data_IF_495553800533
#
_entry.id   IF_495553800533
#
_cell.length_a   1.000
_cell.length_b   1.000
_cell.length_c   1.000
_cell.angle_alpha   90.00
_cell.angle_beta   90.00
_cell.angle_gamma   90.00
#
_symmetry.space_group_name_H-M   'P 1'
#
loop_
_entity.id
_entity.type
_entity.pdbx_description
1 polymer ?
#
# COMPACT_ATOMS: atom_id res chain seq x y z
N UNK A 1 13.67 -4.17 -22.00
CA UNK A 1 13.80 -4.94 -21.42
C UNK A 1 12.08 -4.63 -20.39
N UNK A 2 11.27 -5.28 -20.64
CA UNK A 2 10.05 -4.38 -19.60
C UNK A 2 10.35 -4.87 -17.88
N UNK A 3 10.95 -4.44 -17.38
CA UNK A 3 10.89 -4.60 -16.03
C UNK A 3 10.15 -3.90 -15.29
N UNK A 4 8.66 -4.30 -15.25
CA UNK A 4 7.65 -3.70 -14.96
C UNK A 4 7.14 -3.46 -13.73
N UNK A 5 7.63 -2.48 -12.81
CA UNK A 5 6.46 -2.08 -11.49
C UNK A 5 5.17 -2.30 -11.74
N UNK A 6 4.66 -3.19 -10.76
CA UNK A 6 2.84 -3.54 -10.65
C UNK A 6 2.43 -2.97 -9.27
N UNK A 7 0.86 -2.51 -9.45
CA UNK A 7 0.69 -2.04 -8.30
C UNK A 7 -0.92 -3.74 -7.99
N UNK A 8 -0.49 -4.12 -6.91
CA UNK A 8 -1.19 -5.02 -6.54
C UNK A 8 -2.28 -4.60 -5.43
N UNK A 9 -3.55 -5.00 -5.36
CA UNK A 9 -4.27 -4.82 -3.96
C UNK A 9 -4.01 -6.11 -2.65
N UNK A 10 -3.77 -5.72 -2.00
CA UNK A 10 -4.21 -6.61 -0.76
C UNK A 10 -5.21 -6.16 0.66
N UNK A 11 -6.31 -7.23 0.43
CA UNK A 11 -7.49 -7.17 0.97
C UNK A 11 -7.11 -7.80 2.80
N UNK A 12 -7.52 -6.96 3.65
CA UNK A 12 -7.00 -7.80 5.17
C UNK A 12 -7.97 -8.46 5.13
N UNK A 13 -7.66 -9.31 6.21
CA UNK A 13 -8.85 -10.87 6.57
C UNK A 13 -9.95 -10.27 7.84
N UNK A 14 -9.59 -9.43 8.72
CA UNK A 14 -10.80 -8.10 9.44
C UNK A 14 -9.85 -7.05 9.87
N UNK A 15 -10.69 -6.29 10.63
CA UNK A 15 -10.32 -5.54 11.67
C UNK A 15 -9.75 -5.75 12.36
N UNK A 16 -9.07 -7.20 12.90
CA UNK A 16 -8.64 -7.53 14.03
C UNK A 16 -6.95 -7.92 13.29
N UNK A 17 -7.00 -7.79 11.94
CA UNK A 17 -6.02 -8.42 11.27
C UNK A 17 -4.46 -7.59 12.06
N UNK A 18 -3.35 -8.89 11.85
CA UNK A 18 -2.63 -8.13 12.68
C UNK A 18 -1.68 -7.12 11.50
N UNK A 19 -1.98 -7.09 10.27
CA UNK A 19 -0.81 -6.36 9.34
C UNK A 19 -1.39 -5.21 9.36
N UNK A 20 -3.24 -5.18 9.13
CA UNK A 20 -3.85 -4.00 9.20
C UNK A 20 -3.24 -3.04 10.38
N UNK A 21 -3.23 -3.72 11.38
CA UNK A 21 -2.78 -3.08 12.86
C UNK A 21 -1.11 -2.69 12.59
N UNK A 22 -0.58 -3.42 12.52
CA UNK A 22 1.15 -2.84 11.78
C UNK A 22 1.27 -1.69 10.75
N UNK A 23 0.41 -1.85 9.55
CA UNK A 23 -0.02 -0.77 8.76
C UNK A 23 -0.43 0.53 9.49
N UNK A 24 -1.54 0.44 10.21
CA UNK A 24 -2.08 1.55 11.17
C UNK A 24 -0.90 2.23 11.81
N UNK A 25 0.35 1.08 12.70
CA UNK A 25 1.16 2.04 13.74
C UNK A 25 2.16 2.78 12.96
N UNK A 26 2.50 2.20 11.52
CA UNK A 26 3.43 2.91 10.64
C UNK A 26 2.42 4.08 10.24
N UNK A 27 1.32 3.82 9.63
CA UNK A 27 0.87 5.37 9.53
C UNK A 27 0.98 6.33 10.17
N UNK A 28 0.09 6.08 11.37
CA UNK A 28 0.27 7.45 12.38
C UNK A 28 1.63 7.53 12.56
N UNK A 29 2.74 7.48 12.72
CA UNK A 29 4.30 7.53 12.75
C UNK A 29 4.35 8.28 11.95
N UNK A 30 4.18 8.68 10.62
CA UNK A 30 4.20 9.08 9.17
C UNK A 30 3.46 10.49 9.53
N UNK A 31 1.87 10.69 10.14
CA UNK A 31 1.47 11.51 10.13
C UNK A 31 1.68 12.34 11.52
N UNK A 32 2.02 11.74 11.97
CA UNK A 32 2.69 12.52 13.32
C UNK A 32 4.11 13.71 12.64
N UNK A 33 4.48 12.63 12.28
CA UNK A 33 5.37 14.34 12.03
C UNK A 33 5.55 15.11 10.79
N UNK A 34 3.96 14.69 9.67
CA UNK A 34 3.56 16.16 8.74
C UNK A 34 2.59 16.93 9.43
N UNK A 35 2.34 16.38 10.71
CA UNK A 35 1.68 17.85 11.40
C UNK A 35 2.97 18.65 12.01
N UNK A 36 3.93 17.58 12.51
CA UNK A 36 5.00 18.90 13.30
C UNK A 36 5.53 19.60 12.11
N UNK A 37 5.49 19.11 10.55
CA UNK A 37 6.61 20.05 9.87
C UNK A 37 5.53 21.41 9.19
N UNK A 38 4.21 20.60 8.93
CA UNK A 38 3.52 21.64 8.31
C UNK A 38 2.63 22.78 9.75
N UNK A 39 3.56 23.85 8.88
CA UNK A 39 2.93 25.29 9.75
C UNK A 39 1.47 25.17 9.20
N UNK A 40 0.49 25.76 10.10
CA UNK A 40 -0.84 25.33 10.33
C UNK A 40 -1.75 25.02 8.84
N UNK A 41 -1.64 24.21 8.05
CA UNK A 41 -2.34 24.03 6.82
C UNK A 41 -4.03 23.65 7.51
N UNK A 42 -4.62 25.41 7.26
CA UNK A 42 -5.94 25.16 7.78
C UNK A 42 -6.89 23.63 7.06
N UNK A 43 -7.58 23.57 7.82
CA UNK A 43 -8.39 22.17 7.82
C UNK A 43 -8.59 22.28 6.64
N UNK A 44 -8.24 21.23 5.96
CA UNK A 44 -8.29 20.59 4.67
C UNK A 44 -9.78 20.26 4.48
N UNK A 45 -11.37 20.66 3.56
CA UNK A 45 -12.77 20.06 3.77
C UNK A 45 -12.25 19.19 2.60
N UNK A 46 -12.90 18.11 3.39
CA UNK A 46 -13.28 16.61 2.89
C UNK A 46 -14.01 16.78 1.65
N UNK A 47 -13.32 16.84 0.50
CA UNK A 47 -13.90 16.84 -0.89
C UNK A 47 -12.38 16.35 -1.70
N UNK A 48 -13.43 15.11 -2.66
CA UNK A 48 -13.05 14.33 -3.78
C UNK A 48 -11.37 13.45 -4.48
N UNK A 49 -10.31 14.30 -3.15
CA UNK A 49 -9.09 13.35 -3.12
C UNK A 49 -8.94 11.85 -2.37
N UNK A 50 -9.77 11.81 -1.45
CA UNK A 50 -10.00 10.90 -0.90
C UNK A 50 -10.80 9.68 -1.37
N UNK A 51 -10.49 9.28 -2.45
CA UNK A 51 -11.21 7.82 -3.03
C UNK A 51 -11.20 7.02 -1.57
N UNK A 52 -12.54 6.97 -1.80
CA UNK A 52 -13.40 6.69 -0.90
C UNK A 52 -12.82 5.39 0.27
N UNK A 53 -12.41 6.31 1.08
CA UNK A 53 -11.60 5.66 2.09
C UNK A 53 -12.14 5.00 3.34
N UNK A 54 -12.01 3.75 3.40
CA UNK A 54 -12.83 3.27 4.45
C UNK A 54 -12.24 3.95 5.73
N UNK A 55 -13.45 4.72 6.51
CA UNK A 55 -13.36 5.10 7.73
C UNK A 55 -13.59 4.03 9.07
N UNK A 56 -12.35 4.77 10.04
CA UNK A 56 -12.24 3.86 11.20
C UNK A 56 -13.47 3.21 11.40
N UNK A 57 -13.23 2.05 11.59
CA UNK A 57 -14.42 1.35 11.74
C UNK A 57 -15.61 0.12 10.94
N UNK A 58 -15.36 1.03 9.74
CA UNK A 58 -16.45 -0.14 8.86
C UNK A 58 -15.65 -1.13 7.50
N UNK A 59 -14.05 -1.24 8.28
CA UNK A 59 -13.47 -2.55 7.40
C UNK A 59 -14.10 -3.63 7.23
N UNK A 60 -13.99 -4.12 6.28
CA UNK A 60 -14.14 -5.44 5.62
C UNK A 60 -13.50 -6.29 5.56
N UNK A 61 -13.97 -7.66 4.99
CA UNK A 61 -12.82 -8.40 4.38
C UNK A 61 -12.66 -8.39 2.78
N UNK A 62 -12.99 -6.92 2.49
CA UNK A 62 -12.79 -6.32 0.87
C UNK A 62 -12.03 -5.27 0.90
N UNK A 63 -12.02 -5.05 2.57
CA UNK A 63 -11.32 -3.53 2.34
C UNK A 63 -9.48 -4.15 2.34
N UNK A 64 -8.79 -3.23 1.92
CA UNK A 64 -7.26 -3.00 1.47
C UNK A 64 -6.64 -2.11 0.92
N UNK A 65 -5.43 -2.04 1.17
CA UNK A 65 -4.80 -1.44 0.95
C UNK A 65 -3.52 -1.85 -0.67
N UNK A 66 -3.13 -0.49 -1.48
CA UNK A 66 -2.50 -1.01 -2.72
C UNK A 66 -1.33 -1.34 -2.36
N UNK A 67 0.03 -1.67 -2.96
CA UNK A 67 1.22 -1.74 -2.67
C UNK A 67 1.93 -1.74 -4.12
N UNK A 68 3.01 -0.86 -4.43
CA UNK A 68 3.56 -1.06 -5.60
C UNK A 68 5.30 -1.91 -5.10
N UNK A 69 4.74 -2.73 -6.34
CA UNK A 69 6.44 -3.89 -6.20
C UNK A 69 6.95 -3.41 -7.34
N UNK A 70 8.40 -3.43 -7.34
CA UNK A 70 9.14 -3.89 -7.75
C UNK A 70 9.16 -4.69 -8.93
N UNK A 71 9.88 -5.26 -10.05
CA UNK A 71 9.92 -6.72 -10.36
C UNK A 71 10.54 -7.75 -9.63
N UNK A 72 11.16 -7.42 -8.61
CA UNK A 72 11.83 -8.57 -8.45
C UNK A 72 10.53 -8.41 -6.90
N UNK A 73 9.43 -7.71 -6.94
CA UNK A 73 8.23 -8.46 -5.76
C UNK A 73 8.45 -7.60 -4.47
N UNK A 74 10.08 -6.85 -4.44
CA UNK A 74 10.32 -5.41 -3.55
C UNK A 74 9.06 -4.50 -3.32
N UNK A 75 8.25 -4.36 -2.25
CA UNK A 75 7.05 -3.65 -2.29
C UNK A 75 8.56 -2.16 -1.99
N UNK A 76 8.19 -0.97 -2.87
CA UNK A 76 8.32 0.30 -3.44
C UNK A 76 8.03 1.06 -2.39
N UNK A 77 6.87 0.95 -2.28
CA UNK A 77 5.66 2.06 -1.67
C UNK A 77 3.99 1.86 -1.30
N UNK A 78 2.90 2.29 -0.79
CA UNK A 78 2.08 1.62 -0.30
C UNK A 78 0.81 2.75 -0.54
N UNK A 79 -0.20 2.28 -0.60
CA UNK A 79 -1.11 3.56 -0.30
C UNK A 79 -0.76 4.14 1.28
N UNK A 80 -1.09 5.45 1.41
CA UNK A 80 -1.65 6.22 2.31
C UNK A 80 -3.06 5.39 3.51
N UNK A 81 -3.83 5.39 2.23
CA UNK A 81 -5.10 4.69 2.71
C UNK A 81 -5.52 3.41 2.40
N UNK A 82 -6.70 2.92 3.22
CA UNK A 82 -7.50 1.92 2.94
C UNK A 82 -8.39 2.17 2.63
N UNK A 83 -9.11 1.32 1.45
CA UNK A 83 -10.30 1.37 0.31
C UNK A 83 -11.30 0.33 0.86
N UNK A 84 -12.40 0.70 0.67
CA UNK A 84 -13.50 -0.23 1.51
C UNK A 84 -13.43 -2.00 -0.07
N UNK A 85 -13.38 -1.29 -1.11
CA UNK A 85 -13.08 -2.15 -2.26
C UNK A 85 -11.84 -2.05 -2.86
N UNK A 86 -11.36 -3.38 -3.55
CA UNK A 86 -10.72 -3.40 -4.96
C UNK A 86 -10.94 -2.54 -6.23
N UNK A 87 -11.97 -2.43 -7.23
CA UNK A 87 -12.38 -1.30 -7.74
C UNK A 87 -12.24 -0.01 -7.68
N UNK A 88 -12.41 0.67 -6.01
CA UNK A 88 -12.18 1.59 -5.58
C UNK A 88 -10.62 2.16 -5.45
N UNK A 89 -9.93 1.16 -4.61
CA UNK A 89 -8.27 1.10 -5.18
C UNK A 89 -7.98 1.27 -6.62
N UNK A 90 -7.98 0.69 -7.13
CA UNK A 90 -8.21 0.76 -8.69
C UNK A 90 -8.53 1.47 -9.40
N UNK A 91 -9.50 2.63 -9.39
CA UNK A 91 -10.01 3.53 -10.15
C UNK A 91 -9.20 4.49 -9.18
N UNK A 92 -8.36 5.03 -8.27
CA UNK A 92 -7.75 5.77 -7.55
C UNK A 92 -6.57 6.04 -7.71
N UNK A 93 -5.96 4.64 -8.16
CA UNK A 93 -4.19 4.60 -8.69
C UNK A 93 -4.29 5.11 -10.05
N UNK A 94 -5.41 4.56 -10.96
CA UNK A 94 -5.61 5.07 -12.19
C UNK A 94 -5.53 6.79 -12.35
N UNK A 95 -6.58 7.32 -11.37
CA UNK A 95 -6.31 8.64 -11.46
C UNK A 95 -5.16 9.22 -10.78
N UNK A 96 -4.38 8.99 -9.51
CA UNK A 96 -2.90 8.77 -9.44
C UNK A 96 -2.08 9.07 -10.59
N UNK A 97 -1.69 7.67 -11.61
CA UNK A 97 -0.84 7.90 -12.12
C UNK A 97 -1.30 8.96 -13.66
N UNK A 98 -2.58 9.59 -13.68
CA UNK A 98 -2.75 10.40 -14.99
C UNK A 98 -2.28 11.76 -14.62
N UNK A 99 -2.32 11.80 -12.85
CA UNK A 99 -2.11 13.16 -12.04
C UNK A 99 -0.79 13.01 -11.50
N UNK A 100 0.22 12.10 -12.07
CA UNK A 100 1.59 12.13 -10.87
C UNK A 100 2.66 13.09 -10.97
N UNK A 101 2.41 14.46 -12.12
CA UNK A 101 3.34 15.28 -12.23
C UNK A 101 2.73 16.01 -10.74
N UNK A 102 1.48 16.36 -10.73
CA UNK A 102 1.20 17.12 -9.23
C UNK A 102 1.32 16.25 -7.43
N UNK A 103 2.04 14.97 -7.88
CA UNK A 103 2.50 14.62 -6.44
C UNK A 103 4.00 15.44 -5.82
N UNK A 104 3.94 15.42 -4.63
CA UNK A 104 4.79 16.08 -3.93
C UNK A 104 5.41 14.86 -2.66
N UNK A 105 7.18 14.93 -2.86
CA UNK A 105 7.14 13.76 -2.35
C UNK A 105 7.83 14.84 -0.94
N UNK A 106 7.48 14.02 0.48
CA UNK A 106 8.20 14.72 1.35
C UNK A 106 8.59 13.49 2.27
N UNK A 107 10.02 14.12 3.03
CA UNK A 107 10.67 13.06 3.79
C UNK A 107 10.00 13.49 4.93
N UNK A 108 10.27 12.32 6.12
CA UNK A 108 9.38 12.06 7.54
C UNK A 108 10.38 11.58 8.37
N UNK A 109 10.70 11.86 9.48
CA UNK A 109 11.28 11.22 10.76
C UNK A 109 10.86 9.86 11.31
N UNK A 110 11.46 8.83 11.38
CA UNK A 110 11.23 7.59 11.98
C UNK A 110 11.26 7.68 13.36
N UNK A 111 9.97 6.61 14.26
CA UNK A 111 10.17 6.76 15.46
C UNK A 111 11.51 6.36 16.52
N UNK A 112 12.49 6.02 15.44
CA UNK A 112 13.77 5.71 16.21
C UNK A 112 14.96 6.65 15.53
N UNK A 113 15.64 7.42 16.58
CA UNK A 113 16.82 8.21 15.95
C UNK A 113 17.12 7.76 14.75
N UNK A 114 17.70 7.91 13.90
CA UNK A 114 18.25 7.46 12.32
C UNK A 114 17.63 7.26 11.47
N UNK A 115 16.23 7.57 11.79
CA UNK A 115 15.10 6.25 11.12
C UNK A 115 14.92 7.30 10.01
N UNK A 116 13.94 7.00 8.58
CA UNK A 116 13.62 8.07 7.79
C UNK A 116 12.54 7.54 6.89
N UNK A 117 11.41 7.85 6.81
CA UNK A 117 10.24 7.74 5.76
C UNK A 117 10.07 8.55 4.91
N UNK A 118 9.30 8.20 3.63
CA UNK A 118 8.51 9.03 3.08
C UNK A 118 7.02 9.26 3.12
N UNK A 119 6.65 10.30 2.28
CA UNK A 119 5.00 10.55 2.22
C UNK A 119 5.02 11.16 1.02
N UNK A 120 3.99 11.11 0.31
CA UNK A 120 3.45 11.30 -0.84
C UNK A 120 2.49 12.19 -1.18
N UNK A 121 1.65 13.54 -1.72
CA UNK A 121 0.17 13.92 -1.24
C UNK A 121 0.29 14.51 -2.09
N UNK A 122 -1.02 14.63 -2.46
CA UNK A 122 -1.50 15.15 -3.64
C UNK A 122 -2.77 15.98 -3.29
N UNK A 123 -2.65 17.71 -3.78
CA UNK A 123 -3.29 18.53 -3.35
C UNK A 123 -2.96 18.54 -1.13
N UNK A 124 -2.07 18.66 -0.93
CA UNK A 124 -1.87 18.02 0.82
C UNK A 124 -2.49 17.05 1.07
N UNK A 125 -3.33 16.06 0.59
CA UNK A 125 -3.88 14.68 0.85
C UNK A 125 -2.58 13.62 0.73
N UNK A 126 -2.20 13.08 1.34
CA UNK A 126 -1.32 11.56 1.61
C UNK A 126 -2.01 10.36 0.89
N UNK A 127 -1.34 10.39 0.02
CA UNK A 127 -1.50 9.53 -0.84
C UNK A 127 -1.11 7.87 -1.42
N UNK A 128 0.38 7.97 -0.41
CA UNK A 128 0.89 7.21 -0.68
C UNK A 128 2.29 6.92 -0.05
N UNK A 129 2.95 5.99 0.96
CA UNK A 129 4.00 6.32 1.72
C UNK A 129 4.70 5.04 1.29
N UNK A 130 6.19 5.04 2.26
CA UNK A 130 7.19 4.35 2.42
C UNK A 130 7.00 3.07 2.86
N UNK A 131 7.06 1.66 1.73
CA UNK A 131 6.90 0.84 2.94
C UNK A 131 7.29 0.23 4.23
N UNK A 132 8.75 1.04 4.60
CA UNK A 132 9.74 0.74 5.36
C UNK A 132 10.26 2.42 5.83
N UNK A 133 11.05 2.02 6.79
CA UNK A 133 11.91 3.12 6.89
C UNK A 133 13.16 2.97 6.73
N UNK A 134 14.33 4.01 6.40
CA UNK A 134 15.58 3.84 5.82
C UNK A 134 16.62 4.45 7.07
N UNK A 135 17.81 4.16 6.94
CA UNK A 135 18.66 4.70 7.78
C UNK A 135 19.19 6.48 7.38
N UNK A 136 19.09 6.06 6.36
CA UNK A 136 19.64 8.16 5.88
C UNK A 136 18.61 8.83 5.09
N UNK A 137 18.86 9.97 5.01
CA UNK A 137 17.66 10.70 4.00
C UNK A 137 17.63 10.52 2.97
N UNK A 138 19.21 10.40 2.45
CA UNK A 138 19.69 9.88 1.08
C UNK A 138 19.00 9.22 0.41
N UNK A 139 18.82 7.84 0.88
CA UNK A 139 18.53 6.81 0.66
C UNK A 139 17.08 6.70 0.81
N UNK A 140 16.80 7.90 1.48
CA UNK A 140 14.99 7.70 1.86
C UNK A 140 14.59 8.98 0.19
N UNK A 141 15.70 9.83 0.08
CA UNK A 141 15.01 10.22 -1.26
C UNK A 141 14.92 9.40 -2.73
N UNK A 142 16.31 9.03 -2.97
CA UNK A 142 16.59 7.89 -3.62
C UNK A 142 15.40 6.81 -4.20
N UNK A 143 14.79 6.66 -2.64
CA UNK A 143 13.91 5.13 -2.55
C UNK A 143 12.78 6.08 -3.15
N UNK A 144 12.22 7.19 -2.65
CA UNK A 144 11.34 7.98 -2.82
C UNK A 144 11.16 8.42 -4.42
N UNK A 145 12.20 8.91 -4.99
CA UNK A 145 12.16 9.03 -6.61
C UNK A 145 11.81 7.65 -7.31
N UNK A 146 12.52 6.43 -6.67
CA UNK A 146 12.82 5.66 -7.60
C UNK A 146 11.10 4.63 -7.15
N UNK A 147 10.26 4.82 -6.17
CA UNK A 147 9.05 4.62 -5.85
C UNK A 147 8.05 5.26 -6.96
N UNK A 148 8.28 6.80 -7.02
CA UNK A 148 7.19 7.44 -8.13
C UNK A 148 7.65 7.26 -9.68
N UNK A 149 9.13 6.98 -10.18
CA UNK A 149 9.39 6.77 -11.92
C UNK A 149 8.92 5.53 -11.80
N UNK A 150 8.97 4.54 -10.77
CA UNK A 150 8.31 3.15 -10.95
C UNK A 150 6.92 3.38 -11.02
N UNK A 151 5.91 4.25 -10.54
CA UNK A 151 4.68 4.17 -9.98
C UNK A 151 4.02 5.02 -11.30
N UNK A 152 4.26 5.79 -12.13
CA UNK A 152 4.40 6.38 -13.18
C UNK A 152 3.94 5.02 -14.48
N UNK A 153 4.95 4.34 -14.39
CA UNK A 153 4.40 3.36 -15.62
C UNK A 153 3.64 1.92 -15.08
N UNK A 154 3.81 1.67 -13.91
CA UNK A 154 3.21 0.47 -13.34
C UNK A 154 2.01 -0.12 -13.55
N UNK A 155 2.14 -1.64 -13.42
CA UNK A 155 1.15 -2.31 -14.39
C UNK A 155 0.08 -2.14 -13.59
N UNK A 156 -0.98 -1.51 -13.60
CA UNK A 156 -2.13 -1.96 -12.33
C UNK A 156 -2.81 -3.70 -12.50
N UNK A 157 -2.80 -4.30 -11.91
CA UNK A 157 -3.26 -5.28 -11.54
C UNK A 157 -5.12 -5.07 -11.45
N UNK A 158 -5.59 -6.88 -12.59
CA UNK A 158 -7.05 -6.25 -12.61
C UNK A 158 -7.55 -7.43 -11.71
N UNK A 159 -7.34 -8.12 -10.97
CA UNK A 159 -7.92 -8.61 -9.81
C UNK A 159 -7.00 -8.38 -8.19
N UNK A 160 -7.82 -8.41 -7.32
CA UNK A 160 -7.76 -8.40 -6.12
C UNK A 160 -6.61 -9.94 -5.77
N UNK A 161 -5.02 -9.63 -5.26
CA UNK A 161 -4.25 -10.60 -4.12
C UNK A 161 -4.59 -10.26 -2.82
N UNK A 162 -5.03 -11.79 -2.01
CA UNK A 162 -5.32 -12.11 -1.08
C UNK A 162 -4.43 -12.24 -0.12
N UNK A 163 -3.89 -11.24 0.59
CA UNK A 163 -3.30 -11.36 1.56
C UNK A 163 -2.43 -12.82 2.20
N UNK A 164 -1.82 -13.47 1.76
CA UNK A 164 -1.71 -14.74 2.47
C UNK A 164 -0.11 -14.82 3.50
N UNK A 165 -0.70 -15.08 4.45
CA UNK A 165 0.55 -15.56 5.10
C UNK A 165 2.19 -15.87 4.35
N UNK A 166 3.22 -15.35 4.27
CA UNK A 166 4.78 -15.99 3.95
C UNK A 166 4.71 -17.11 5.30
N UNK A 167 4.07 -18.49 5.21
CA UNK A 167 4.37 -19.65 6.62
C UNK A 167 3.26 -20.43 5.92
N UNK A 168 2.04 -19.85 5.22
CA UNK A 168 0.94 -20.73 4.96
C UNK A 168 1.04 -21.52 4.27
N UNK A 169 1.61 -22.92 4.10
CA UNK A 169 1.95 -23.67 3.40
C UNK A 169 0.46 -24.45 2.79
N UNK A 170 0.06 -23.88 1.61
CA UNK A 170 -0.94 -24.50 0.69
C UNK A 170 -1.18 -25.98 1.01
N UNK A 171 -2.18 -26.23 1.45
CA UNK A 171 -2.61 -27.71 1.98
C UNK A 171 -2.46 -28.89 0.57
N UNK A 172 -1.60 -29.49 0.79
CA UNK A 172 -1.06 -30.54 -0.23
C UNK A 172 -2.63 -30.95 -0.53
N UNK A 173 -2.75 -30.82 -2.19
CA UNK A 173 -4.40 -31.59 -2.56
C UNK A 173 -3.91 -32.98 -2.44
N UNK A 174 -4.48 -33.51 -1.66
CA UNK A 174 -4.11 -35.59 -1.17
C UNK A 174 -5.31 -35.56 -2.71
N UNK A 175 -4.17 -35.71 -3.75
CA UNK A 175 -5.15 -36.30 -4.79
C UNK A 175 -5.85 -37.85 -4.26
N UNK A 176 -7.01 -37.59 -4.50
CA UNK A 176 -7.82 -38.77 -3.83
C UNK A 176 -7.49 -40.12 -5.03
N UNK A 177 -7.15 -41.44 -4.52
CA UNK A 177 -7.00 -42.33 -5.46
C UNK A 177 -8.40 -42.87 -5.68
N UNK A 178 -9.00 -42.11 -6.25
CA UNK A 178 -10.55 -43.30 -6.30
C UNK A 178 -9.94 -44.74 -7.64
N UNK A 179 -9.94 -45.96 -6.56
CA UNK A 179 -9.62 -46.87 -7.14
C UNK A 179 -10.45 -47.77 -6.59
N UNK A 180 -11.33 -48.29 -7.80
CA UNK A 180 -12.94 -48.83 -7.92
C UNK A 180 -12.42 -50.38 -7.50
N UNK A 181 -13.67 -50.99 -6.82
CA UNK A 181 -13.64 -52.01 -6.33
C UNK A 181 -13.16 -53.16 -7.78
N UNK A 182 -13.23 -54.09 -7.68
CA UNK A 182 -13.01 -55.21 -8.65
C UNK A 182 -12.15 -56.95 -7.86
N UNK A 183 -13.59 -57.70 -7.62
CA UNK A 183 -12.43 -59.13 -7.63
C UNK A 183 -11.25 -59.65 -7.37
N UNK A 184 -11.05 -60.76 -6.39
CA UNK A 184 -11.69 -61.90 -6.20
C UNK A 184 -11.45 -62.37 -4.60
#
# INVERSE_FOLDING_TARGET
>A
MSTSASVVFSAFTSAADPRLQGWLSFRGHLQADDVATARPARAVRRGDSRGETATDGAWSARSGIWRLLASNSRELGRSSSVYATFGLARAHVIDLQAGVDRMIATTVTGPTSGTHGWVVTVDEVAVMTSGRWYGTTSTTRDACAGALAAFRNALVTQDPRRMVEPGARRPRRTSGDTELAGSW
#
